data_IF_951735602696
#
_entry.id   IF_951735602696
#
_cell.length_a   1.000
_cell.length_b   1.000
_cell.length_c   1.000
_cell.angle_alpha   90.00
_cell.angle_beta   90.00
_cell.angle_gamma   90.00
#
_symmetry.space_group_name_H-M   'P 1'
#
loop_
_entity.id
_entity.type
_entity.pdbx_description
1 polymer ?
#
# COMPACT_ATOMS: atom_id res chain seq x y z
N UNK A 1 18.87 10.94 -34.85
CA UNK A 1 19.12 11.06 -33.37
C UNK A 1 17.79 10.93 -33.06
N UNK A 2 16.86 9.30 -32.87
CA UNK A 2 15.71 9.22 -32.54
C UNK A 2 15.25 9.94 -31.12
N UNK A 3 15.14 10.97 -30.77
CA UNK A 3 14.42 11.37 -29.78
C UNK A 3 13.33 9.85 -29.15
N UNK A 4 13.92 9.15 -28.03
CA UNK A 4 13.67 8.06 -27.55
C UNK A 4 12.40 8.93 -26.96
N UNK A 5 11.19 8.12 -26.88
CA UNK A 5 9.79 8.88 -26.22
C UNK A 5 10.25 8.82 -24.76
N UNK A 6 9.73 9.79 -23.87
CA UNK A 6 9.71 9.98 -23.02
C UNK A 6 8.97 9.34 -21.90
N UNK A 7 9.15 8.00 -21.35
CA UNK A 7 8.13 7.60 -20.81
C UNK A 7 7.50 7.89 -19.61
N UNK A 8 5.96 8.02 -19.74
CA UNK A 8 5.17 8.93 -18.65
C UNK A 8 5.42 8.32 -17.03
N UNK A 9 5.82 9.00 -16.17
CA UNK A 9 5.88 8.12 -14.83
C UNK A 9 4.48 7.73 -14.42
N UNK A 10 4.55 6.10 -14.06
CA UNK A 10 3.76 5.21 -13.49
C UNK A 10 3.33 5.45 -11.72
N UNK A 11 4.50 5.73 -10.99
CA UNK A 11 4.52 5.83 -9.98
C UNK A 11 3.21 6.31 -8.96
N UNK A 12 2.38 7.46 -9.52
CA UNK A 12 1.09 8.22 -9.09
C UNK A 12 0.33 7.63 -9.00
N UNK A 13 -0.25 6.49 -10.18
CA UNK A 13 -0.63 5.32 -10.11
C UNK A 13 -0.70 4.77 -8.99
N UNK A 14 0.33 4.10 -8.67
CA UNK A 14 0.40 3.33 -7.90
C UNK A 14 0.35 3.43 -6.45
N UNK A 15 1.17 4.89 -6.28
CA UNK A 15 0.73 5.59 -4.68
C UNK A 15 -0.62 5.98 -4.63
N UNK A 16 -1.45 6.34 -5.66
CA UNK A 16 -3.11 6.46 -5.18
C UNK A 16 -3.67 4.95 -5.23
N UNK A 17 -3.31 4.23 -6.10
CA UNK A 17 -3.64 2.85 -5.78
C UNK A 17 -3.91 2.52 -4.39
N UNK A 18 -2.36 2.53 -3.75
CA UNK A 18 -1.90 2.10 -2.48
C UNK A 18 -2.19 3.52 -1.48
N UNK A 19 -2.74 4.44 -1.74
CA UNK A 19 -2.97 5.63 -0.49
C UNK A 19 -4.49 5.17 -0.14
N UNK A 20 -5.32 5.52 -1.16
CA UNK A 20 -6.78 5.79 -1.32
C UNK A 20 -7.30 4.19 -0.60
N UNK A 21 -6.77 3.07 -1.21
CA UNK A 21 -6.82 2.00 -0.61
C UNK A 21 -7.06 1.73 0.77
N UNK A 22 -5.23 2.45 1.26
CA UNK A 22 -4.90 1.94 2.39
C UNK A 22 -6.21 2.71 3.16
N UNK A 23 -6.19 4.13 3.20
CA UNK A 23 -7.09 5.25 3.88
C UNK A 23 -8.58 4.34 4.22
N UNK A 24 -9.60 4.20 3.03
CA UNK A 24 -10.67 3.40 3.39
C UNK A 24 -10.71 2.20 4.32
N UNK A 25 -9.50 1.63 4.14
CA UNK A 25 -9.61 0.58 4.63
C UNK A 25 -9.01 0.70 6.14
N UNK A 26 -8.56 1.13 6.41
CA UNK A 26 -8.18 2.14 8.21
C UNK A 26 -8.97 2.55 8.45
N UNK A 27 -9.87 3.27 7.77
CA UNK A 27 -11.63 4.29 8.36
C UNK A 27 -12.09 2.97 8.90
N UNK A 28 -12.12 2.09 8.58
CA UNK A 28 -12.99 0.72 8.91
C UNK A 28 -12.07 0.50 10.11
N UNK A 29 -10.73 0.12 10.17
CA UNK A 29 -10.13 -0.47 11.31
C UNK A 29 -10.20 0.65 12.69
N UNK A 30 -10.46 1.98 12.32
CA UNK A 30 -11.11 2.92 13.20
C UNK A 30 -12.00 2.89 13.81
N UNK A 31 -12.98 1.88 13.23
CA UNK A 31 -14.29 1.47 13.78
C UNK A 31 -15.53 2.43 13.37
N UNK A 32 -15.64 3.10 12.51
CA UNK A 32 -15.85 4.30 11.31
C UNK A 32 -17.48 3.81 10.64
N UNK A 33 -16.61 2.42 9.59
CA UNK A 33 -17.64 1.97 9.53
C UNK A 33 -17.22 0.16 9.46
N UNK A 34 -18.03 -0.66 8.97
CA UNK A 34 -17.87 -2.03 8.63
C UNK A 34 -16.75 -2.61 7.61
N UNK A 35 -16.42 -3.51 7.69
CA UNK A 35 -15.88 -4.20 6.33
C UNK A 35 -16.89 -4.58 5.48
N UNK A 36 -16.91 -3.85 4.41
CA UNK A 36 -18.16 -4.21 3.16
C UNK A 36 -17.45 -3.95 1.82
N UNK A 37 -18.16 -5.03 0.26
CA UNK A 37 -17.60 -4.94 -0.40
C UNK A 37 -17.17 -3.56 -1.25
N UNK A 38 -17.20 -2.38 -0.82
CA UNK A 38 -16.25 -1.56 -1.48
C UNK A 38 -15.03 -1.47 -0.96
N UNK A 39 -14.81 -1.72 0.36
CA UNK A 39 -13.50 -2.34 1.04
C UNK A 39 -12.97 -2.97 -0.16
N UNK A 40 -13.49 -4.19 -0.66
CA UNK A 40 -12.95 -5.45 -1.24
C UNK A 40 -12.91 -5.06 -2.90
N UNK A 41 -13.56 -4.13 -3.17
CA UNK A 41 -13.35 -3.85 -4.59
C UNK A 41 -12.27 -3.14 -5.07
N UNK A 42 -12.19 -1.51 -4.11
CA UNK A 42 -11.11 -1.02 -3.91
C UNK A 42 -9.68 -2.03 -4.22
N UNK A 43 -9.87 -2.74 -2.93
CA UNK A 43 -8.33 -4.07 -2.78
C UNK A 43 -8.19 -4.45 -4.08
N UNK A 44 -9.08 -5.40 -4.77
CA UNK A 44 -9.38 -5.67 -5.96
C UNK A 44 -8.62 -5.00 -7.14
N UNK A 45 -9.26 -3.53 -7.20
CA UNK A 45 -9.63 -3.45 -8.60
C UNK A 45 -8.25 -1.63 -8.44
N UNK A 46 -8.19 -1.22 -7.18
CA UNK A 46 -7.18 -0.19 -7.26
C UNK A 46 -6.13 -0.25 -6.60
N UNK A 47 -6.36 -0.61 -5.28
CA UNK A 47 -5.38 -1.02 -4.33
C UNK A 47 -4.60 -2.69 -5.18
N UNK A 48 -4.99 -3.45 -5.50
CA UNK A 48 -4.33 -4.19 -6.36
C UNK A 48 -4.39 -4.33 -7.94
N UNK A 49 -5.25 -4.49 -8.61
CA UNK A 49 -4.68 -4.34 -10.20
C UNK A 49 -3.59 -3.09 -10.77
N UNK A 50 -4.43 -2.13 -10.15
CA UNK A 50 -3.53 -0.85 -10.80
C UNK A 50 -2.02 -0.48 -10.02
N UNK A 51 -2.13 -0.98 -8.76
CA UNK A 51 -0.54 -0.93 -8.47
C UNK A 51 0.11 -1.91 -9.13
N UNK A 52 -0.19 -3.43 -9.57
CA UNK A 52 0.28 -4.07 -10.33
C UNK A 52 0.40 -4.00 -12.21
N UNK A 53 -0.29 -3.02 -12.34
CA UNK A 53 -0.11 -1.96 -13.77
C UNK A 53 1.21 -1.48 -13.46
N UNK A 54 1.32 -0.67 -12.33
CA UNK A 54 1.81 0.42 -12.22
C UNK A 54 3.27 0.13 -12.11
N UNK A 55 3.60 -0.82 -11.39
CA UNK A 55 4.69 -2.16 -11.12
C UNK A 55 4.94 -2.74 -12.63
N UNK A 56 4.53 -3.27 -13.64
CA UNK A 56 4.42 -3.29 -14.88
C UNK A 56 5.25 -2.42 -15.94
N UNK A 57 4.74 -0.96 -15.30
CA UNK A 57 5.07 -0.28 -16.45
C UNK A 57 6.71 0.56 -15.79
N UNK A 58 7.04 0.56 -14.61
CA UNK A 58 8.02 0.85 -13.97
C UNK A 58 8.97 0.01 -14.02
N UNK A 59 8.64 -1.42 -14.67
CA UNK A 59 10.02 -2.40 -15.14
C UNK A 59 10.15 -1.87 -16.66
N UNK A 60 9.60 -1.27 -17.29
CA UNK A 60 9.73 -1.06 -18.90
C UNK A 60 10.98 0.37 -18.38
N UNK A 61 10.22 1.10 -17.21
CA UNK A 61 10.68 2.41 -17.04
C UNK A 61 12.29 2.27 -16.68
N UNK A 62 12.66 0.92 -16.37
CA UNK A 62 13.54 0.61 -15.32
C UNK A 62 13.49 0.49 -14.08
N UNK A 63 13.03 0.85 -13.29
CA UNK A 63 13.17 1.28 -12.09
C UNK A 63 13.00 -0.04 -11.51
N UNK A 64 13.49 -0.84 -10.84
CA UNK A 64 13.40 -1.78 -9.75
C UNK A 64 12.95 -1.61 -8.54
N UNK A 65 12.87 -0.59 -7.94
CA UNK A 65 12.62 -0.69 -6.71
C UNK A 65 11.22 -0.36 -6.74
N UNK A 66 10.44 0.42 -7.62
CA UNK A 66 9.20 0.97 -8.06
C UNK A 66 8.46 -0.45 -8.49
N UNK A 67 8.92 -1.19 -9.50
CA UNK A 67 8.60 -2.18 -10.49
C UNK A 67 8.26 -3.67 -9.25
N UNK A 68 9.43 -3.72 -8.02
CA UNK A 68 8.95 -4.16 -7.14
C UNK A 68 8.26 -3.98 -5.82
N UNK A 69 7.95 -2.62 -5.70
CA UNK A 69 7.21 -2.17 -4.91
C UNK A 69 5.76 -2.38 -4.91
N UNK A 70 5.66 -1.73 -6.17
CA UNK A 70 3.96 -2.20 -6.49
C UNK A 70 3.51 -3.12 -6.93
N UNK A 71 4.30 -3.89 -7.86
CA UNK A 71 3.75 -5.33 -7.81
C UNK A 71 3.58 -6.31 -6.38
N UNK A 72 4.41 -6.06 -5.47
CA UNK A 72 4.56 -6.90 -4.43
C UNK A 72 3.13 -5.93 -3.58
N UNK A 73 3.21 -5.00 -3.28
CA UNK A 73 1.95 -4.32 -2.48
C UNK A 73 0.75 -4.58 -3.53
N UNK A 74 0.47 -4.08 -4.80
CA UNK A 74 -0.51 -4.98 -5.46
C UNK A 74 -1.32 -6.04 -5.14
N UNK A 75 -0.31 -7.24 -5.06
CA UNK A 75 -0.10 -8.72 -4.90
C UNK A 75 -0.37 -8.58 -3.27
N UNK A 76 -0.20 -7.69 -2.56
CA UNK A 76 -0.47 -7.92 -1.12
C UNK A 76 -2.15 -7.60 -0.84
N UNK A 77 -2.26 -6.64 -1.49
CA UNK A 77 -4.03 -6.40 -1.48
C UNK A 77 -4.96 -7.36 -2.36
N UNK A 78 -4.58 -7.94 -3.31
CA UNK A 78 -5.17 -9.60 -3.97
C UNK A 78 -5.34 -10.41 -3.27
N UNK A 79 -3.81 -10.77 -2.68
CA UNK A 79 -3.83 -11.56 -0.95
C UNK A 79 -4.88 -11.90 0.01
N UNK A 80 -4.82 -10.27 0.58
CA UNK A 80 -5.60 -9.81 1.35
C UNK A 80 -7.06 -9.80 1.29
N UNK A 81 -7.26 -9.71 0.03
CA UNK A 81 -9.04 -9.79 -0.38
C UNK A 81 -9.22 -11.01 -0.58
N UNK A 82 -8.65 -12.23 -1.00
CA UNK A 82 -8.63 -13.20 -1.09
C UNK A 82 -8.62 -14.12 0.09
N UNK A 83 -8.04 -13.33 1.12
CA UNK A 83 -8.14 -14.36 2.40
C UNK A 83 -9.38 -13.97 3.02
N UNK A 84 -9.70 -12.82 2.57
CA UNK A 84 -11.27 -12.51 3.50
C UNK A 84 -12.44 -13.13 2.59
N UNK A 85 -12.22 -13.61 1.23
CA UNK A 85 -13.50 -14.34 0.59
C UNK A 85 -13.30 -15.73 0.50
N UNK A 86 -12.42 -15.91 0.39
CA UNK A 86 -11.78 -17.55 0.19
C UNK A 86 -13.08 -18.48 0.97
N UNK A 87 -13.01 -18.13 2.59
CA UNK A 87 -13.95 -18.94 3.21
C UNK A 87 -15.64 -18.54 2.98
N UNK A 88 -16.01 -18.16 2.41
CA UNK A 88 -17.51 -17.54 1.97
C UNK A 88 -17.67 -18.33 0.78
N UNK A 89 -16.81 -19.44 -0.32
CA UNK A 89 -17.21 -19.74 -0.96
C UNK A 89 -17.17 -21.24 -0.66
N UNK A 90 -19.00 -21.66 -0.85
CA UNK A 90 -19.27 -23.02 -0.36
C UNK A 90 -18.55 -24.39 -0.90
N UNK A 91 -18.54 -24.04 -2.21
CA UNK A 91 -17.77 -25.19 -2.63
C UNK A 91 -16.51 -25.23 -2.16
N UNK A 92 -15.45 -25.06 -1.65
CA UNK A 92 -14.44 -25.23 -0.92
C UNK A 92 -14.16 -25.59 0.55
N UNK A 93 -16.07 -25.05 1.28
CA UNK A 93 -15.78 -25.57 2.39
C UNK A 93 -16.09 -27.13 2.71
N UNK A 94 -15.38 -27.90 3.83
CA UNK A 94 -15.05 -27.51 4.85
C UNK A 94 -13.71 -27.37 4.77
N UNK A 95 -13.04 -27.24 3.41
CA UNK A 95 -11.56 -27.14 3.69
C UNK A 95 -10.89 -26.16 3.95
N UNK A 96 -11.26 -25.04 3.40
CA UNK A 96 -10.43 -23.94 3.40
C UNK A 96 -11.73 -23.08 5.05
N UNK A 97 -10.92 -22.45 5.89
CA UNK A 97 -11.18 -21.76 6.29
C UNK A 97 -10.57 -20.72 6.73
N UNK A 98 -11.03 -19.43 7.38
CA UNK A 98 -10.81 -18.28 7.82
C UNK A 98 -9.33 -18.81 8.29
N UNK A 99 -7.97 -18.05 8.13
CA UNK A 99 -6.71 -17.40 8.97
C UNK A 99 -7.49 -17.07 10.45
N UNK A 100 -6.40 -18.01 11.03
CA UNK A 100 -6.59 -17.37 12.28
C UNK A 100 -5.64 -16.18 12.96
N UNK A 101 -6.03 -15.93 13.97
CA UNK A 101 -4.88 -14.19 14.50
C UNK A 101 -3.73 -14.72 14.48
N UNK A 102 -2.96 -15.92 15.11
CA UNK A 102 -1.19 -16.01 14.57
C UNK A 102 -1.03 -16.27 13.12
N UNK A 103 -1.74 -16.87 12.46
CA UNK A 103 -1.97 -16.82 11.04
C UNK A 103 -1.43 -15.46 10.53
N UNK A 104 -2.88 -14.85 10.80
CA UNK A 104 -3.13 -13.53 10.36
C UNK A 104 -1.70 -12.61 11.09
N UNK A 105 -1.62 -12.28 11.91
CA UNK A 105 -0.15 -11.78 12.83
C UNK A 105 1.15 -12.40 11.81
N UNK A 106 1.46 -13.57 11.63
CA UNK A 106 2.43 -13.77 10.49
C UNK A 106 2.62 -13.52 9.43
N UNK A 107 1.43 -12.98 8.68
CA UNK A 107 1.02 -12.61 7.59
C UNK A 107 1.68 -10.76 7.39
N UNK A 108 0.66 -10.59 8.55
CA UNK A 108 1.57 -8.79 8.74
C UNK A 108 2.28 -8.93 9.10
N UNK A 109 3.16 -9.58 9.84
CA UNK A 109 4.67 -9.56 10.25
C UNK A 109 5.69 -9.87 9.24
N UNK A 110 5.36 -10.21 8.16
CA UNK A 110 5.93 -10.83 6.97
C UNK A 110 6.26 -9.73 5.94
N UNK A 111 4.78 -9.00 5.71
CA UNK A 111 4.45 -7.66 4.98
C UNK A 111 5.45 -6.84 5.75
N UNK A 112 5.32 -6.34 6.99
CA UNK A 112 6.01 -5.64 8.03
C UNK A 112 7.37 -5.52 7.84
N UNK A 113 8.35 -6.65 7.70
CA UNK A 113 9.33 -7.13 7.42
C UNK A 113 9.91 -6.92 6.17
N UNK A 114 9.19 -7.03 5.31
CA UNK A 114 9.42 -6.71 3.65
C UNK A 114 9.34 -4.86 3.28
N UNK A 115 8.74 -4.68 4.39
CA UNK A 115 8.38 -2.91 3.97
C UNK A 115 9.59 -2.21 4.64
N UNK A 116 10.01 -2.79 5.79
CA UNK A 116 11.09 -2.32 6.65
C UNK A 116 12.14 -2.52 5.56
N UNK A 117 12.46 -3.32 4.63
CA UNK A 117 13.75 -4.14 4.48
C UNK A 117 13.52 -2.83 2.98
N UNK A 118 12.47 -2.34 1.82
CA UNK A 118 12.14 -1.80 1.21
C UNK A 118 12.22 -0.07 1.52
N UNK A 119 11.98 0.09 3.00
CA UNK A 119 12.39 1.71 3.45
C UNK A 119 13.65 2.17 3.44
N UNK A 120 14.70 1.04 3.57
CA UNK A 120 16.24 1.24 2.72
C UNK A 120 16.52 1.85 1.91
N UNK A 121 15.40 1.60 0.63
CA UNK A 121 15.48 1.64 -0.40
C UNK A 121 15.36 2.74 -0.61
N UNK A 122 14.89 3.58 -0.05
CA UNK A 122 14.20 5.19 -0.11
C UNK A 122 15.32 5.77 0.48
N UNK A 123 15.79 5.54 1.29
CA UNK A 123 17.10 6.65 1.79
C UNK A 123 17.55 7.83 0.87
N UNK A 124 17.67 7.02 -0.58
CA UNK A 124 18.70 8.45 -1.66
C UNK A 124 17.28 8.76 -2.15
N UNK A 125 16.24 9.11 -2.16
CA UNK A 125 14.61 9.43 -2.65
C UNK A 125 14.30 10.65 -2.42
N UNK A 126 13.31 10.67 -1.96
CA UNK A 126 12.54 11.79 -1.24
C UNK A 126 11.98 11.88 0.41
N UNK A 127 11.88 12.52 0.94
CA UNK A 127 11.52 12.91 2.25
C UNK A 127 9.65 12.30 2.72
N UNK A 128 9.05 12.46 1.29
CA UNK A 128 7.69 12.22 1.16
C UNK A 128 7.83 10.44 0.56
N UNK A 129 8.48 9.97 0.38
CA UNK A 129 8.45 8.70 -0.01
C UNK A 129 8.90 7.51 1.29
N UNK A 130 9.95 8.32 1.78
CA UNK A 130 10.53 8.23 3.37
C UNK A 130 8.91 7.71 4.27
N UNK A 131 8.78 8.89 4.34
CA UNK A 131 7.72 8.83 5.50
C UNK A 131 6.56 7.87 4.99
N UNK A 132 6.08 7.45 3.46
CA UNK A 132 5.14 6.57 3.19
C UNK A 132 5.35 5.39 3.85
N UNK A 133 6.61 4.54 3.51
CA UNK A 133 7.60 3.41 3.91
C UNK A 133 7.86 3.15 5.11
N UNK A 134 7.93 4.10 5.80
CA UNK A 134 8.42 4.29 7.21
C UNK A 134 6.63 3.89 7.86
N UNK A 135 6.08 5.21 7.89
CA UNK A 135 4.72 5.05 8.02
C UNK A 135 3.72 3.25 7.97
N UNK A 136 4.03 2.74 6.46
CA UNK A 136 3.37 1.47 6.52
C UNK A 136 4.24 0.53 7.10
N UNK A 137 5.87 0.63 7.49
CA UNK A 137 6.32 0.07 8.67
C UNK A 137 5.84 -0.24 9.61
N UNK A 138 5.45 0.54 10.39
CA UNK A 138 4.78 1.14 11.70
C UNK A 138 3.03 0.27 11.37
N UNK A 139 2.43 0.33 10.72
CA UNK A 139 1.13 0.13 10.01
C UNK A 139 1.12 -1.90 10.35
N UNK A 140 2.12 -1.98 9.66
CA UNK A 140 1.81 -3.52 9.39
C UNK A 140 2.69 -4.13 11.15
N UNK A 141 3.13 -3.87 11.80
CA UNK A 141 3.48 -4.23 13.06
C UNK A 141 3.03 -4.00 13.96
N UNK A 142 1.84 -2.84 13.78
CA UNK A 142 0.99 -2.48 14.38
C UNK A 142 -0.47 -3.78 14.61
N UNK A 143 -0.57 -3.78 13.37
CA UNK A 143 -1.83 -4.87 12.53
C UNK A 143 -1.46 -6.08 13.62
N UNK A 144 -0.11 -6.80 13.47
CA UNK A 144 0.46 -7.86 13.89
C UNK A 144 0.10 -8.15 15.18
N UNK A 145 0.75 -6.74 16.02
CA UNK A 145 0.08 -6.49 17.58
C UNK A 145 -1.32 -7.01 17.90
N UNK A 146 -1.88 -5.89 17.03
CA UNK A 146 -3.14 -6.26 17.00
C UNK A 146 -3.55 -7.81 17.12
N UNK A 147 -4.09 -8.45 15.92
CA UNK A 147 -4.09 -9.52 16.09
C UNK A 147 -3.49 -10.65 16.97
N UNK A 148 -2.13 -10.27 17.41
CA UNK A 148 -1.92 -11.05 18.94
C UNK A 148 -2.42 -11.19 19.64
N UNK A 149 -3.05 -9.74 20.28
CA UNK A 149 -3.37 -9.41 21.77
C UNK A 149 -5.04 -9.21 21.67
N UNK A 150 -5.83 -9.02 20.10
CA UNK A 150 -6.90 -8.93 20.10
C UNK A 150 -7.61 -7.20 20.80
N UNK A 151 -6.61 -6.18 20.97
CA UNK A 151 -6.71 -5.16 21.71
C UNK A 151 -7.62 -4.02 20.91
N UNK A 152 -8.59 -4.13 21.15
CA UNK A 152 -9.63 -3.03 20.52
C UNK A 152 -9.21 -1.40 20.53
N UNK A 153 -8.33 -0.98 21.07
CA UNK A 153 -7.90 0.47 21.43
C UNK A 153 -6.80 0.82 20.48
N UNK A 154 -6.09 -0.23 20.70
CA UNK A 154 -4.52 -0.78 20.08
C UNK A 154 -5.35 -0.73 18.00
N UNK A 155 -6.11 -1.09 17.41
CA UNK A 155 -6.60 -1.55 16.45
C UNK A 155 -7.53 0.11 16.42
N UNK A 156 -7.94 0.93 17.26
CA UNK A 156 -8.25 2.16 16.42
C UNK A 156 -6.65 2.91 16.07
N UNK A 157 -5.88 2.69 17.57
CA UNK A 157 -4.56 3.81 17.10
C UNK A 157 -4.29 2.88 15.71
N UNK A 158 -3.72 2.10 15.46
CA UNK A 158 -3.78 1.69 14.40
C UNK A 158 -4.14 1.87 12.65
N UNK A 159 -6.02 1.87 13.41
CA UNK A 159 -6.50 2.59 12.04
C UNK A 159 -6.22 4.34 11.55
N UNK A 160 -6.33 4.98 12.55
CA UNK A 160 -5.80 6.66 13.11
C UNK A 160 -3.91 6.51 11.71
N UNK A 161 -3.36 5.31 12.63
CA UNK A 161 -2.09 5.57 11.81
C UNK A 161 -1.85 5.08 10.29
N UNK A 162 -3.18 4.08 9.82
CA UNK A 162 -3.16 3.49 8.30
C UNK A 162 -3.91 4.68 7.72
N UNK A 163 -4.80 5.67 8.56
CA UNK A 163 -4.94 6.66 7.65
C UNK A 163 -4.40 8.14 7.46
N UNK A 164 -3.28 8.02 8.29
CA UNK A 164 -2.25 9.00 7.85
C UNK A 164 -1.23 8.29 7.04
N UNK A 165 -0.83 7.23 7.37
CA UNK A 165 -0.08 6.19 5.87
C UNK A 165 -0.25 6.20 4.52
N UNK A 166 -1.82 6.33 3.89
CA UNK A 166 -2.29 6.36 3.23
C UNK A 166 -2.17 7.54 2.47
N UNK A 167 -2.77 8.73 3.10
CA UNK A 167 -2.94 10.18 3.35
C UNK A 167 -1.63 10.54 2.67
N UNK A 168 -0.53 10.19 3.14
CA UNK A 168 1.14 10.60 2.97
C UNK A 168 1.14 10.01 1.44
N UNK A 169 1.19 8.63 1.09
CA UNK A 169 0.73 8.15 -0.51
C UNK A 169 -0.20 8.98 -1.40
N UNK A 170 -1.32 9.39 -1.11
CA UNK A 170 -1.98 10.04 -1.90
C UNK A 170 -1.30 11.52 -2.19
N UNK A 171 -0.75 11.96 -1.19
CA UNK A 171 -0.06 13.50 -1.42
C UNK A 171 1.25 13.18 -2.16
N UNK A 172 2.25 12.20 -1.83
CA UNK A 172 2.84 11.97 -2.63
C UNK A 172 2.73 11.34 -4.06
N UNK A 173 1.94 10.71 -4.62
CA UNK A 173 1.33 11.03 -5.63
C UNK A 173 0.53 12.28 -6.77
N UNK A 174 0.01 12.63 -5.74
CA UNK A 174 -0.51 14.27 -6.57
C UNK A 174 0.75 14.99 -6.42
N UNK A 175 1.79 15.27 -5.70
CA UNK A 175 2.73 15.92 -5.69
C UNK A 175 3.18 15.39 -6.90
N UNK A 176 3.70 14.56 -7.69
CA UNK A 176 4.21 13.91 -8.92
C UNK A 176 3.59 14.50 -9.80
N UNK A 177 2.22 14.36 -10.10
CA UNK A 177 1.41 14.50 -11.30
C UNK A 177 1.79 16.13 -10.98
N UNK A 178 1.17 17.12 -10.27
CA UNK A 178 1.16 18.26 -10.08
C UNK A 178 2.67 18.93 -10.43
N UNK A 179 3.55 18.30 -9.95
CA UNK A 179 5.36 18.84 -10.15
C UNK A 179 5.57 18.85 -11.77
N UNK A 180 5.52 17.37 -12.19
CA UNK A 180 5.20 17.43 -13.58
C UNK A 180 4.17 18.18 -14.61
N UNK A 181 3.44 17.92 -14.29
CA UNK A 181 1.85 19.04 -15.17
C UNK A 181 2.46 20.81 -15.20
N UNK A 182 2.90 21.10 -14.03
CA UNK A 182 3.31 22.82 -13.89
C UNK A 182 4.80 22.96 -14.34
N UNK A 183 5.87 21.78 -14.53
CA UNK A 183 7.07 22.22 -14.50
C UNK A 183 8.24 22.77 -13.79
N UNK A 184 7.26 22.72 -12.52
CA UNK A 184 7.83 23.38 -11.21
C UNK A 184 7.27 22.63 -9.89
N UNK A 185 8.20 23.08 -8.79
CA UNK A 185 7.95 22.41 -7.70
C UNK A 185 6.20 22.89 -6.87
N UNK A 186 5.04 22.34 -7.25
CA UNK A 186 4.22 22.87 -7.01
C UNK A 186 3.82 22.34 -5.16
N UNK A 187 3.95 21.37 -4.88
CA UNK A 187 4.04 20.22 -3.82
C UNK A 187 5.26 19.79 -3.16
N UNK A 188 5.92 19.89 -2.30
CA UNK A 188 7.35 20.11 -2.14
C UNK A 188 7.29 18.34 -1.69
N UNK A 189 8.22 17.44 -2.13
CA UNK A 189 8.65 16.37 -2.03
C UNK A 189 10.08 15.75 -1.24
N UNK A 190 10.67 17.05 -1.14
CA UNK A 190 11.65 17.49 -0.46
C UNK A 190 13.04 16.27 -0.91
N UNK A 191 13.35 15.85 -1.55
CA UNK A 191 14.51 15.39 -2.59
C UNK A 191 15.36 15.49 -1.36
N UNK A 192 16.42 13.94 -1.02
CA UNK A 192 17.05 13.85 -0.47
C UNK A 192 18.69 14.36 -1.29
N UNK A 193 19.13 15.40 -0.99
CA UNK A 193 19.95 15.91 -1.71
C UNK A 193 21.31 14.48 -1.72
N UNK A 194 21.76 14.36 -3.12
CA UNK A 194 23.19 13.70 -3.34
C UNK A 194 24.73 13.87 -2.59
#
# INVERSE_FOLDING_TARGET
MIMGDKLANPAPLGLLGFGMTTVLLNIHNAGIYPLGSMILAMGLVYGGLAQVIAGAMEYKKGNTFGTLAFSSYGLFWWSLVILLLLPNFTFLSPAVTAPDNTAMAAYFFMWGMFTLLMFFGTLKSNRAIQFVFSSLTVLFFLLTIVRLTGNADLLLITGIEGIICGASAIYTGIAEVLNEVYGRTVLPLCPVNK
#
